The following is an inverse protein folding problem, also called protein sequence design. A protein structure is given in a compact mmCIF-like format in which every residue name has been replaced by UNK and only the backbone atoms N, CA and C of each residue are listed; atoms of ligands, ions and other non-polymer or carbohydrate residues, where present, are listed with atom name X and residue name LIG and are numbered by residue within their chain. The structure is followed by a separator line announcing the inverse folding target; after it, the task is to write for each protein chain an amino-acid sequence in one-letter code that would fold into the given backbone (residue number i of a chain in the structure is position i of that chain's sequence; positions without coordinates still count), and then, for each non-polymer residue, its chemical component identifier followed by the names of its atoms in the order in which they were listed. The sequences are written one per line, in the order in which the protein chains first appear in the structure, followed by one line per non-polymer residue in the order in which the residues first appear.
data_IF_895723373673
#
_entry.id   IF_895723373673
#
_cell.length_a   1.000
_cell.length_b   1.000
_cell.length_c   1.000
_cell.angle_alpha   90.00
_cell.angle_beta   90.00
_cell.angle_gamma   90.00
#
_symmetry.space_group_name_H-M   'P 1'
#
loop_
_entity.id
_entity.type
_entity.pdbx_description
1 polymer ?
#
# COMPACT_ATOMS: atom_id res chain seq x y z
N UNK A 1 26.82 26.17 -34.82
CA UNK A 1 27.03 25.45 -33.24
C UNK A 1 26.72 24.31 -32.60
N UNK A 2 28.00 23.57 -32.59
CA UNK A 2 27.47 22.02 -31.88
C UNK A 2 26.94 22.24 -30.72
N UNK A 3 25.90 22.02 -30.26
CA UNK A 3 25.42 21.32 -29.26
C UNK A 3 25.93 20.77 -29.04
N UNK A 4 26.87 20.62 -27.64
CA UNK A 4 27.24 18.95 -27.03
C UNK A 4 25.94 18.23 -26.44
N UNK A 5 25.53 17.13 -26.65
CA UNK A 5 24.69 16.15 -26.44
C UNK A 5 25.30 15.91 -25.28
N UNK A 6 24.39 16.93 -24.20
CA UNK A 6 24.94 16.57 -22.73
C UNK A 6 24.21 14.87 -22.49
N UNK A 7 25.01 14.32 -21.43
CA UNK A 7 24.72 12.56 -21.47
C UNK A 7 22.88 12.72 -21.16
N UNK A 8 22.54 11.79 -22.06
CA UNK A 8 20.71 11.60 -21.78
C UNK A 8 20.65 10.89 -20.72
N UNK A 9 20.23 11.51 -19.32
CA UNK A 9 20.09 10.41 -18.33
C UNK A 9 18.79 9.30 -18.65
N UNK A 10 19.19 8.45 -18.77
CA UNK A 10 18.71 7.12 -19.33
C UNK A 10 19.13 5.94 -18.18
N UNK A 11 17.92 5.05 -17.96
CA UNK A 11 17.81 3.47 -17.57
C UNK A 11 17.01 2.63 -18.47
N UNK A 12 18.77 1.74 -18.75
CA UNK A 12 17.57 0.22 -19.34
C UNK A 12 17.36 -0.76 -18.44
N UNK A 13 17.57 -0.43 -17.37
CA UNK A 13 17.54 -2.27 -15.63
C UNK A 13 16.57 -0.53 -14.75
N UNK A 14 15.33 -1.54 -14.78
CA UNK A 14 14.22 -0.40 -13.76
C UNK A 14 15.05 -0.35 -12.49
N UNK A 15 14.75 1.50 -12.19
CA UNK A 15 15.31 1.94 -10.77
C UNK A 15 13.77 1.43 -10.37
N UNK A 16 14.22 1.27 -8.42
CA UNK A 16 13.36 1.29 -7.95
C UNK A 16 12.31 2.83 -7.19
N UNK A 17 12.07 3.75 -7.31
CA UNK A 17 10.89 4.47 -6.93
C UNK A 17 9.66 4.76 -6.28
N UNK A 18 9.39 5.70 -5.33
CA UNK A 18 8.22 5.62 -4.44
C UNK A 18 7.51 6.72 -4.64
N UNK A 19 6.07 6.52 -4.89
CA UNK A 19 5.20 8.12 -4.77
C UNK A 19 4.12 7.52 -4.34
N UNK A 20 3.17 8.61 -4.40
CA UNK A 20 1.64 8.56 -4.18
C UNK A 20 0.61 9.26 -5.07
N UNK A 21 -0.27 8.14 -5.51
CA UNK A 21 -1.28 8.37 -6.12
C UNK A 21 -3.02 8.02 -5.79
N UNK A 22 -3.43 8.54 -5.93
CA UNK A 22 -5.34 7.87 -6.18
C UNK A 22 -5.31 7.00 -6.66
N UNK A 23 -6.07 5.67 -5.97
CA UNK A 23 -6.65 4.44 -6.87
C UNK A 23 -8.30 4.57 -7.27
N UNK A 24 -8.07 4.25 -8.69
CA UNK A 24 -9.26 4.27 -9.25
C UNK A 24 -10.26 2.88 -9.96
N UNK A 25 -11.11 3.12 -10.55
CA UNK A 25 -12.01 2.08 -10.95
C UNK A 25 -12.11 2.15 -12.28
N UNK A 26 -12.43 1.62 -13.21
CA UNK A 26 -12.99 2.04 -14.36
C UNK A 26 -14.67 1.90 -14.64
N UNK A 27 -15.41 2.89 -15.50
CA UNK A 27 -16.97 2.97 -14.63
C UNK A 27 -17.52 1.29 -15.28
N UNK A 28 -16.98 1.05 -16.23
CA UNK A 28 -17.50 -0.50 -16.51
C UNK A 28 -17.13 -2.04 -15.21
N UNK A 29 -16.14 -1.15 -14.54
CA UNK A 29 -15.90 -2.30 -12.86
C UNK A 29 -14.80 -3.43 -13.51
N UNK A 30 -14.15 -3.35 -15.22
CA UNK A 30 -13.02 -4.10 -15.86
C UNK A 30 -11.81 -4.05 -15.06
N UNK A 31 -11.13 -2.45 -14.36
CA UNK A 31 -10.00 -2.16 -14.64
C UNK A 31 -9.71 -1.14 -13.65
N UNK A 32 -8.59 -1.77 -12.91
CA UNK A 32 -8.08 -0.56 -11.89
C UNK A 32 -6.72 -0.08 -12.55
N UNK A 33 -7.06 1.61 -12.00
CA UNK A 33 -5.64 2.35 -12.50
C UNK A 33 -5.40 3.56 -11.06
N UNK A 34 -4.26 4.53 -11.64
CA UNK A 34 -4.68 5.87 -11.26
C UNK A 34 -4.14 7.25 -11.76
N UNK A 35 -4.37 7.50 -10.43
CA UNK A 35 -3.82 8.98 -11.04
C UNK A 35 -2.85 9.95 -10.19
N UNK A 36 -2.13 10.68 -10.58
CA UNK A 36 -0.98 11.42 -9.68
C UNK A 36 -2.15 12.65 -8.62
N UNK A 37 -1.13 12.71 -7.88
CA UNK A 37 -1.53 14.29 -7.09
C UNK A 37 -0.71 15.81 -7.90
N UNK A 38 -1.43 16.70 -7.11
CA UNK A 38 -0.83 18.20 -7.80
C UNK A 38 -1.12 17.94 -9.47
N UNK A 39 -0.38 18.48 -10.00
CA UNK A 39 -0.79 18.57 -11.73
C UNK A 39 -1.24 17.37 -12.48
N UNK A 40 -0.40 16.09 -11.45
CA UNK A 40 -0.53 15.06 -12.45
C UNK A 40 -1.99 14.18 -12.02
N UNK A 41 -2.60 15.16 -10.86
CA UNK A 41 -4.30 14.60 -10.66
C UNK A 41 -5.33 14.31 -11.72
N UNK A 42 -4.90 15.29 -13.16
CA UNK A 42 -5.97 15.13 -14.20
C UNK A 42 -5.49 14.15 -15.22
N UNK A 43 -4.39 13.24 -15.15
CA UNK A 43 -4.39 12.40 -16.08
C UNK A 43 -4.49 10.73 -15.37
N UNK A 44 -5.23 9.98 -16.09
CA UNK A 44 -5.09 8.48 -15.70
C UNK A 44 -4.00 7.39 -16.50
N UNK A 45 -3.26 6.80 -15.46
CA UNK A 45 -2.38 6.26 -15.83
C UNK A 45 -2.77 4.81 -15.25
N UNK A 46 -2.25 3.39 -16.11
CA UNK A 46 -2.36 1.87 -16.13
C UNK A 46 -0.86 1.61 -14.94
N UNK A 47 -1.14 0.73 -14.18
CA UNK A 47 0.21 0.06 -13.79
C UNK A 47 1.39 0.16 -14.20
N UNK A 48 1.07 -0.40 -15.80
CA UNK A 48 2.09 -0.11 -16.68
C UNK A 48 2.18 1.01 -17.63
N UNK A 49 3.01 2.04 -17.19
CA UNK A 49 2.80 2.50 -18.66
C UNK A 49 3.88 3.65 -19.00
N UNK A 50 3.55 4.63 -19.92
CA UNK A 50 4.35 5.81 -20.41
C UNK A 50 3.96 7.15 -19.87
N UNK A 51 4.53 8.11 -19.29
CA UNK A 51 4.38 9.16 -18.94
C UNK A 51 3.81 10.24 -20.59
N UNK A 52 3.17 11.17 -20.05
CA UNK A 52 2.69 11.95 -21.46
C UNK A 52 2.97 13.25 -21.49
N UNK A 53 2.94 14.07 -22.11
CA UNK A 53 3.42 15.45 -21.52
C UNK A 53 1.73 15.92 -21.17
N UNK A 54 1.17 16.58 -19.82
CA UNK A 54 -0.04 16.90 -19.78
C UNK A 54 -0.51 18.25 -20.57
N UNK A 55 0.79 18.98 -21.25
CA UNK A 55 0.23 20.36 -21.93
C UNK A 55 0.14 20.10 -23.35
N UNK A 56 -0.15 18.80 -23.56
CA UNK A 56 -0.01 18.31 -24.83
C UNK A 56 1.15 19.02 -25.90
N UNK A 57 2.11 19.25 -25.16
CA UNK A 57 3.44 20.30 -25.99
C UNK A 57 4.19 19.26 -26.45
N UNK A 58 4.54 19.66 -27.84
CA UNK A 58 5.54 18.37 -28.39
C UNK A 58 7.00 18.51 -27.75
N UNK A 59 7.46 17.31 -27.30
CA UNK A 59 8.77 17.14 -26.75
C UNK A 59 8.72 15.44 -26.00
N UNK A 60 10.22 15.07 -26.18
CA UNK A 60 10.24 14.16 -25.57
C UNK A 60 9.81 13.97 -23.65
N UNK A 61 9.19 13.23 -23.45
CA UNK A 61 8.83 12.98 -21.72
C UNK A 61 9.48 12.48 -20.65
N UNK A 62 10.86 12.41 -19.41
CA UNK A 62 10.68 13.69 -19.08
C UNK A 62 11.69 14.96 -19.78
N UNK A 63 10.99 16.01 -19.79
CA UNK A 63 11.99 17.15 -19.85
C UNK A 63 11.85 17.99 -19.03
N UNK A 64 13.12 19.32 -19.80
CA UNK A 64 13.53 19.90 -18.22
C UNK A 64 13.06 20.94 -17.89
N UNK A 65 12.15 21.79 -18.71
CA UNK A 65 11.38 22.59 -19.06
C UNK A 65 9.60 22.68 -18.65
N UNK A 66 9.42 20.81 -18.53
CA UNK A 66 7.86 20.62 -18.12
C UNK A 66 8.24 19.28 -16.74
N UNK A 67 7.03 19.96 -16.30
CA UNK A 67 6.37 18.80 -14.76
C UNK A 67 6.13 17.47 -15.36
N UNK A 68 6.42 17.29 -17.06
CA UNK A 68 6.03 15.51 -17.08
C UNK A 68 6.67 14.56 -16.76
N UNK A 69 6.00 13.95 -17.11
CA UNK A 69 7.02 12.18 -15.92
C UNK A 69 6.36 11.46 -15.17
N UNK A 70 6.96 10.46 -14.91
CA UNK A 70 6.20 9.72 -13.52
C UNK A 70 7.65 9.98 -12.28
N UNK A 71 6.93 11.26 -11.42
CA UNK A 71 7.74 11.69 -10.36
C UNK A 71 7.74 10.74 -9.11
N UNK A 72 9.01 10.40 -9.16
CA UNK A 72 9.51 8.87 -7.82
C UNK A 72 10.27 9.25 -7.09
N UNK A 73 10.22 9.23 -5.81
CA UNK A 73 10.75 9.62 -4.67
C UNK A 73 11.79 9.02 -4.29
N UNK A 74 12.95 8.95 -3.69
CA UNK A 74 13.89 7.59 -3.17
C UNK A 74 13.57 6.87 -1.95
N UNK A 75 13.07 6.84 -1.10
CA UNK A 75 12.41 6.13 0.21
C UNK A 75 11.16 6.41 -0.37
N UNK A 76 10.83 4.98 0.92
CA UNK A 76 9.37 4.37 0.93
C UNK A 76 9.01 5.91 1.86
N UNK A 77 10.04 6.14 3.17
CA UNK A 77 9.04 7.21 4.36
C UNK A 77 9.20 8.18 3.95
N UNK A 78 9.58 8.67 2.64
CA UNK A 78 9.56 9.89 1.75
C UNK A 78 8.17 10.04 0.88
N UNK A 79 7.76 8.90 0.66
CA UNK A 79 6.36 8.87 0.01
C UNK A 79 5.45 8.90 1.40
N UNK A 80 5.41 7.96 2.12
CA UNK A 80 4.37 7.70 3.05
C UNK A 80 4.53 9.50 4.17
N UNK A 81 5.50 10.11 4.16
CA UNK A 81 4.97 11.83 4.83
C UNK A 81 3.92 12.29 3.75
N UNK A 82 3.88 12.39 2.62
CA UNK A 82 3.28 13.09 1.65
C UNK A 82 1.85 12.55 2.42
N UNK A 83 1.52 11.07 2.47
CA UNK A 83 0.27 10.71 3.06
C UNK A 83 -0.33 11.48 4.47
N UNK A 84 0.66 12.27 5.08
CA UNK A 84 0.29 12.60 5.79
C UNK A 84 -0.94 13.91 5.87
N UNK A 85 -0.35 14.66 4.66
CA UNK A 85 -1.55 15.89 4.27
C UNK A 85 -2.42 15.86 4.25
N UNK A 86 -3.80 16.12 4.53
CA UNK A 86 -4.93 16.06 4.67
C UNK A 86 -5.99 15.97 3.17
N UNK A 87 -5.09 16.91 2.30
CA UNK A 87 -5.36 16.20 0.86
C UNK A 87 -4.96 15.09 0.38
N UNK A 88 -4.01 14.39 0.43
CA UNK A 88 -3.40 13.34 0.39
C UNK A 88 -3.94 12.34 1.17
N UNK A 89 -4.47 11.99 2.15
CA UNK A 89 -5.43 11.28 2.86
C UNK A 89 -5.89 9.74 2.18
N UNK A 90 -6.33 10.28 0.86
CA UNK A 90 -7.01 8.93 0.38
C UNK A 90 -5.98 8.21 -0.74
N UNK A 91 -4.90 8.46 -1.20
CA UNK A 91 -3.79 8.02 -1.86
C UNK A 91 -3.28 7.45 -1.17
N UNK A 92 -3.04 5.96 -2.33
CA UNK A 92 -1.76 5.04 -1.97
C UNK A 92 -0.83 5.43 -2.05
N UNK A 93 0.44 4.72 -1.30
CA UNK A 93 1.98 4.47 -1.76
C UNK A 93 2.10 3.68 -2.61
N UNK A 94 3.13 4.22 -3.63
CA UNK A 94 3.39 3.06 -4.81
C UNK A 94 4.45 2.90 -4.49
N UNK A 95 5.36 1.45 -4.94
CA UNK A 95 6.76 1.20 -5.36
C UNK A 95 6.61 0.96 -6.68
N UNK A 96 7.44 1.69 -7.30
CA UNK A 96 7.42 1.76 -8.72
C UNK A 96 9.02 1.11 -9.38
N UNK A 97 8.94 -0.06 -10.35
CA UNK A 97 10.01 0.12 -11.31
C UNK A 97 10.33 1.11 -12.64
N UNK A 98 10.86 2.00 -12.60
CA UNK A 98 10.92 3.21 -13.38
C UNK A 98 11.88 3.08 -14.23
N UNK A 99 11.82 3.52 -15.68
CA UNK A 99 13.21 3.18 -16.69
C UNK A 99 12.78 3.73 -17.35
N UNK A 100 13.50 3.95 -18.89
CA UNK A 100 13.99 4.99 -19.65
C UNK A 100 14.67 5.68 -19.70
N UNK A 101 13.92 7.33 -20.31
CA UNK A 101 14.76 8.57 -19.90
C UNK A 101 14.41 8.66 -18.73
N UNK A 102 15.08 9.59 -17.89
CA UNK A 102 14.55 10.00 -16.25
C UNK A 102 15.43 11.66 -16.57
N UNK A 103 15.11 12.33 -15.97
CA UNK A 103 15.41 13.70 -14.85
C UNK A 103 15.52 14.01 -13.63
N UNK A 104 16.55 14.86 -13.05
CA UNK A 104 16.54 15.27 -11.50
C UNK A 104 15.49 16.39 -11.70
N UNK A 105 14.44 16.25 -10.50
CA UNK A 105 13.72 17.38 -9.55
C UNK A 105 13.40 17.16 -8.60
N UNK A 106 13.76 18.05 -7.62
CA UNK A 106 13.54 18.08 -6.23
C UNK A 106 14.08 16.97 -5.64
N UNK A 107 13.48 15.95 -4.97
CA UNK A 107 13.44 15.66 -4.51
C UNK A 107 13.82 13.78 -5.07
N UNK A 108 13.62 13.28 -5.83
CA UNK A 108 13.23 12.64 -6.63
C UNK A 108 13.54 12.70 -8.39
N UNK A 109 13.07 11.76 -8.88
CA UNK A 109 13.79 11.21 -10.28
C UNK A 109 11.89 11.47 -11.31
N UNK A 110 11.89 12.29 -12.39
CA UNK A 110 10.83 12.00 -13.51
C UNK A 110 11.24 10.98 -14.62
N UNK A 111 10.49 10.07 -14.46
CA UNK A 111 10.76 8.89 -15.35
C UNK A 111 9.59 8.77 -16.64
N UNK A 112 10.49 8.24 -17.84
CA UNK A 112 9.25 8.20 -19.30
C UNK A 112 8.22 7.11 -18.68
N UNK A 113 8.94 6.13 -18.06
CA UNK A 113 8.50 4.30 -18.07
C UNK A 113 7.76 3.82 -16.69
N UNK A 114 7.10 3.40 -16.67
CA UNK A 114 6.79 2.70 -14.86
C UNK A 114 6.13 1.50 -14.97
N UNK A 115 6.23 0.48 -13.90
CA UNK A 115 5.44 -0.48 -13.71
C UNK A 115 5.57 -0.37 -11.92
N UNK A 116 4.42 -0.33 -12.04
CA UNK A 116 3.62 -0.52 -10.82
C UNK A 116 3.91 -1.57 -9.55
N UNK A 117 4.93 -2.22 -8.92
CA UNK A 117 5.21 -3.78 -8.35
C UNK A 117 3.97 -3.80 -6.50
N UNK A 118 4.24 -2.43 -5.95
CA UNK A 118 3.43 -2.56 -4.45
C UNK A 118 2.43 -1.58 -4.82
N UNK A 119 1.69 -1.91 -3.67
CA UNK A 119 0.80 -0.70 -3.50
C UNK A 119 0.52 -0.71 -2.10
N UNK A 120 0.53 0.12 -1.27
CA UNK A 120 0.41 -0.07 0.03
C UNK A 120 -0.92 1.00 0.52
N UNK A 121 -1.60 0.45 1.00
CA UNK A 121 -3.46 1.29 1.81
C UNK A 121 -2.58 1.89 3.29
N UNK A 122 -2.72 3.23 3.56
CA UNK A 122 -3.00 4.12 4.21
C UNK A 122 -3.86 3.19 5.97
N UNK A 123 -4.63 4.39 6.27
CA UNK A 123 -5.56 4.59 7.28
C UNK A 123 -6.72 4.50 7.30
N UNK A 124 -7.42 3.85 7.74
CA UNK A 124 -9.11 4.34 7.61
C UNK A 124 -9.50 5.63 8.60
N UNK A 125 -10.55 6.28 8.27
CA UNK A 125 -11.01 7.61 9.12
C UNK A 125 -10.76 7.11 10.78
N UNK A 126 -11.68 6.03 11.22
CA UNK A 126 -11.18 5.35 12.45
C UNK A 126 -10.03 4.89 13.22
N UNK A 127 -9.24 4.80 12.25
CA UNK A 127 -7.70 4.71 12.71
C UNK A 127 -7.48 2.99 12.34
N UNK A 128 -8.64 2.67 11.90
CA UNK A 128 -7.89 0.83 11.26
C UNK A 128 -7.59 0.71 10.31
N UNK A 129 -6.70 -0.56 10.08
CA UNK A 129 -6.12 -0.46 8.65
C UNK A 129 -7.14 -0.81 7.42
N UNK A 130 -6.46 -0.31 6.30
CA UNK A 130 -7.27 -0.21 5.44
C UNK A 130 -7.48 -1.54 4.31
N UNK A 131 -8.22 -2.49 4.51
CA UNK A 131 -8.39 -3.67 3.86
C UNK A 131 -9.19 -4.01 2.86
N UNK A 132 -9.60 -3.11 2.40
CA UNK A 132 -11.03 -2.60 0.82
C UNK A 132 -10.46 -1.38 0.67
N UNK A 133 -11.05 -1.32 -0.87
CA UNK A 133 -11.35 0.14 -1.53
C UNK A 133 -13.08 -0.06 -1.38
N UNK A 134 -13.25 1.39 -1.33
CA UNK A 134 -14.64 1.88 -1.83
C UNK A 134 -14.83 2.74 -2.88
N UNK A 135 -16.11 2.74 -3.66
CA UNK A 135 -16.44 3.91 -4.18
C UNK A 135 -16.43 5.60 -3.62
N UNK A 136 -15.72 6.19 -4.08
CA UNK A 136 -15.92 7.48 -3.27
C UNK A 136 -17.27 8.70 -3.66
N UNK A 137 -17.45 7.89 -4.35
CA UNK A 137 -19.00 8.92 -5.12
C UNK A 137 -18.81 9.81 -6.17
N UNK A 138 -17.49 10.40 -6.50
CA UNK A 138 -16.22 11.01 -7.09
C UNK A 138 -15.80 10.06 -8.40
N UNK A 139 -15.35 11.26 -8.94
CA UNK A 139 -14.18 10.75 -10.28
C UNK A 139 -14.27 11.80 -11.23
N UNK A 140 -14.17 11.12 -12.59
CA UNK A 140 -13.73 11.42 -13.87
C UNK A 140 -14.80 10.57 -14.91
N UNK A 141 -14.57 11.06 -16.26
CA UNK A 141 -15.44 10.80 -17.20
C UNK A 141 -14.08 9.16 -17.43
N UNK A 142 -15.19 8.05 -17.38
CA UNK A 142 -14.79 6.63 -17.53
C UNK A 142 -14.19 6.02 -16.19
N UNK A 143 -13.88 7.21 -15.11
CA UNK A 143 -12.90 6.54 -14.30
C UNK A 143 -13.46 7.47 -12.35
N UNK A 144 -13.86 6.14 -11.54
CA UNK A 144 -14.29 6.14 -10.01
C UNK A 144 -13.66 6.55 -9.61
N UNK A 145 -13.09 7.35 -8.36
CA UNK A 145 -11.84 7.19 -7.43
C UNK A 145 -12.57 6.20 -6.15
N UNK A 146 -11.27 5.36 -5.89
CA UNK A 146 -11.42 4.31 -4.60
C UNK A 146 -10.99 4.91 -3.84
N UNK A 147 -11.60 4.77 -2.46
CA UNK A 147 -11.13 5.66 -1.30
C UNK A 147 -10.70 4.37 -0.05
N UNK A 148 -9.48 4.11 0.20
CA UNK A 148 -9.10 3.30 1.18
C UNK A 148 -10.13 3.02 2.30
N UNK A 149 -10.66 1.91 2.91
CA UNK A 149 -11.28 1.69 4.17
C UNK A 149 -11.71 0.45 5.00
N UNK A 150 -11.22 0.28 6.06
CA UNK A 150 -11.31 -0.77 6.86
C UNK A 150 -12.96 -1.41 6.57
N UNK A 151 -12.92 -2.53 7.03
CA UNK A 151 -13.81 -3.13 6.62
C UNK A 151 -15.23 -3.21 7.07
N UNK A 152 -15.05 -2.44 8.96
CA UNK A 152 -16.32 -1.86 9.41
C UNK A 152 -16.64 -0.59 9.49
N UNK A 153 -16.00 0.57 9.06
CA UNK A 153 -16.37 1.54 8.22
C UNK A 153 -17.28 0.94 7.43
N UNK A 154 -16.42 0.36 6.20
CA UNK A 154 -17.56 -0.12 4.89
C UNK A 154 -18.48 -0.65 4.72
N UNK A 155 -19.36 -1.17 6.33
CA UNK A 155 -20.46 -1.55 6.18
C UNK A 155 -21.45 -1.80 5.84
N UNK A 156 -22.42 -2.37 4.95
CA UNK A 156 -23.51 -2.08 4.03
C UNK A 156 -22.76 -1.51 2.51
N UNK A 157 -21.59 -1.32 2.40
CA UNK A 157 -21.49 -0.79 1.20
C UNK A 157 -20.51 -1.50 0.25
N UNK A 158 -20.78 -1.85 -1.12
CA UNK A 158 -20.03 -2.46 -1.96
C UNK A 158 -18.88 -2.27 -1.51
N UNK A 159 -17.78 -3.31 -1.39
CA UNK A 159 -16.10 -3.00 -1.29
C UNK A 159 -15.31 -3.81 -2.63
N UNK A 160 -14.55 -3.48 -3.29
CA UNK A 160 -13.19 -3.70 -3.50
C UNK A 160 -11.96 -4.92 -2.74
N UNK A 161 -11.87 -6.12 -2.56
CA UNK A 161 -10.55 -6.01 -1.90
C UNK A 161 -9.60 -5.67 -2.32
N UNK A 162 -8.56 -6.09 -1.30
CA UNK A 162 -7.04 -5.49 -1.99
C UNK A 162 -6.52 -6.63 -3.23
N UNK A 163 -6.59 -7.90 -3.02
CA UNK A 163 -6.56 -8.83 -3.91
C UNK A 163 -7.02 -8.56 -5.38
N UNK A 164 -8.68 -8.34 -5.34
CA UNK A 164 -9.09 -8.14 -6.36
C UNK A 164 -8.89 -7.04 -7.20
N UNK A 165 -8.24 -5.92 -6.33
CA UNK A 165 -7.56 -4.96 -6.84
C UNK A 165 -6.65 -4.82 -7.51
N UNK A 166 -5.51 -5.12 -7.14
CA UNK A 166 -4.51 -6.36 -7.42
C UNK A 166 -4.53 -6.27 -9.00
N UNK A 167 -5.72 -8.05 -9.09
CA UNK A 167 -6.01 -8.36 -10.31
C UNK A 167 -6.11 -7.73 -11.10
N UNK A 168 -7.27 -6.90 -11.24
CA UNK A 168 -7.98 -6.11 -12.13
C UNK A 168 -6.92 -5.17 -12.74
N UNK A 169 -5.92 -4.87 -12.04
CA UNK A 169 -4.23 -4.15 -12.98
C UNK A 169 -4.12 -4.70 -14.07
N UNK A 170 -4.45 -5.92 -14.24
CA UNK A 170 -3.61 -6.59 -15.07
C UNK A 170 -2.10 -6.86 -15.00
N UNK A 171 -1.53 -6.90 -14.34
CA UNK A 171 -0.30 -6.82 -14.05
C UNK A 171 0.26 -8.06 -13.01
N UNK A 172 0.92 -9.08 -13.66
CA UNK A 172 1.24 -10.13 -13.07
C UNK A 172 2.29 -9.78 -11.98
N UNK A 173 2.49 -10.14 -10.59
CA UNK A 173 3.24 -10.22 -9.50
C UNK A 173 2.86 -8.45 -8.42
N UNK A 174 1.97 -7.72 -9.13
CA UNK A 174 1.87 -6.30 -8.31
C UNK A 174 1.14 -6.95 -7.02
N UNK A 175 1.51 -6.56 -6.04
CA UNK A 175 1.56 -6.88 -4.55
C UNK A 175 0.69 -5.46 -3.89
N UNK A 176 -0.92 -5.76 -3.05
CA UNK A 176 -1.38 -4.71 -2.63
C UNK A 176 -1.51 -5.00 -0.82
N UNK A 177 -1.34 -4.51 -0.18
CA UNK A 177 -1.09 -4.49 1.19
C UNK A 177 -1.50 -3.53 2.21
N UNK A 178 -1.90 -4.01 3.37
CA UNK A 178 -2.08 -2.36 4.19
C UNK A 178 -0.58 -2.07 4.65
N UNK A 179 -0.30 -0.59 4.83
CA UNK A 179 0.65 -0.12 5.68
C UNK A 179 0.66 -0.40 6.65
N UNK A 180 1.38 -1.11 7.73
CA UNK A 180 1.38 -1.17 9.21
C UNK A 180 2.04 -0.74 10.00
N UNK A 181 3.29 0.06 8.90
CA UNK A 181 4.88 0.35 9.52
C UNK A 181 4.68 1.60 10.38
N UNK A 182 3.76 2.64 9.97
CA UNK A 182 3.41 3.77 10.86
C UNK A 182 2.86 3.94 11.61
N UNK A 183 1.87 2.13 12.21
CA UNK A 183 1.40 2.12 13.66
C UNK A 183 2.20 1.23 14.82
N UNK A 184 3.54 1.22 14.36
CA UNK A 184 4.65 0.07 15.23
C UNK A 184 4.33 0.69 16.74
N UNK A 185 4.06 1.56 17.09
CA UNK A 185 4.27 2.53 18.16
C UNK A 185 2.88 2.84 18.71
N UNK A 186 1.65 1.83 18.00
CA UNK A 186 0.23 2.30 18.54
C UNK A 186 -0.15 1.10 18.56
N UNK A 187 -0.98 1.49 19.94
CA UNK A 187 -1.65 -0.18 20.55
C UNK A 187 -2.84 -0.32 19.85
N UNK A 188 -3.11 -1.60 19.35
CA UNK A 188 -3.97 -2.03 18.72
C UNK A 188 -4.67 -2.60 20.10
N UNK A 189 -6.53 -2.25 20.21
CA UNK A 189 -7.07 -2.73 21.05
C UNK A 189 -7.44 -4.09 21.39
N UNK A 190 -7.05 -5.41 20.53
CA UNK A 190 -7.68 -6.47 20.25
C UNK A 190 -6.02 -7.02 20.97
N UNK A 191 -5.03 -5.94 21.40
CA UNK A 191 -3.82 -6.54 22.80
C UNK A 191 -4.12 -6.14 23.23
N UNK A 192 -4.16 -6.71 24.72
CA UNK A 192 -4.30 -5.90 25.75
C UNK A 192 -3.31 -5.26 26.28
N UNK A 193 -3.41 -3.83 26.77
CA UNK A 193 -2.57 -2.79 27.30
C UNK A 193 -1.90 -3.39 28.32
N UNK A 194 -0.81 -4.25 27.88
CA UNK A 194 0.50 -4.68 28.90
C UNK A 194 1.59 -2.99 29.04
N UNK A 195 1.16 -2.43 29.85
CA UNK A 195 2.23 -1.21 30.00
C UNK A 195 3.28 -2.10 30.83
N UNK A 196 4.39 -1.93 29.49
CA UNK A 196 5.69 -1.05 29.88
C UNK A 196 6.49 -1.45 28.79
N UNK A 197 7.26 0.03 28.61
CA UNK A 197 8.23 -0.11 27.30
C UNK A 197 9.61 -1.42 27.56
N UNK A 198 10.29 -1.58 26.49
CA UNK A 198 11.30 -1.94 26.25
C UNK A 198 11.39 -3.78 25.84
N UNK A 199 11.68 -4.21 24.48
CA UNK A 199 12.49 -5.01 24.28
C UNK A 199 11.59 -6.73 23.36
N UNK A 200 11.92 -6.43 22.35
CA UNK A 200 11.45 -7.85 21.66
C UNK A 200 12.39 -8.76 21.96
N UNK A 201 12.43 -9.90 21.15
CA UNK A 201 11.24 -11.00 21.20
C UNK A 201 11.00 -12.22 21.48
N UNK A 202 9.79 -13.10 21.30
CA UNK A 202 9.44 -14.17 22.21
C UNK A 202 8.66 -14.34 22.96
N UNK A 203 7.66 -15.15 23.41
CA UNK A 203 6.70 -15.70 24.77
C UNK A 203 5.85 -14.62 24.82
N UNK A 204 4.78 -14.56 24.23
CA UNK A 204 3.32 -14.77 24.29
C UNK A 204 2.68 -15.83 25.03
N UNK A 205 3.41 -16.75 25.67
CA UNK A 205 2.34 -17.68 26.30
C UNK A 205 1.71 -17.93 28.01
N UNK A 206 2.41 -16.93 28.77
CA UNK A 206 3.03 -17.25 29.80
C UNK A 206 1.38 -17.58 30.98
N UNK A 207 0.48 -16.97 30.08
CA UNK A 207 -1.22 -17.24 30.57
C UNK A 207 -1.60 -18.55 30.22
N UNK A 208 -1.21 -19.07 28.89
CA UNK A 208 -2.17 -19.81 28.18
C UNK A 208 -1.32 -21.17 28.97
N UNK A 209 -0.08 -21.33 29.02
CA UNK A 209 1.17 -22.19 29.63
C UNK A 209 0.67 -22.54 31.41
N UNK A 210 -0.29 -21.62 31.93
CA UNK A 210 -0.63 -22.01 33.10
C UNK A 210 -1.62 -22.24 32.87
N UNK A 211 -2.75 -21.84 32.39
CA UNK A 211 -3.98 -22.60 31.98
C UNK A 211 -3.81 -24.10 31.10
N UNK A 212 -2.96 -24.42 30.51
CA UNK A 212 -2.15 -25.65 29.90
C UNK A 212 -1.90 -26.17 31.18
N UNK A 213 -1.43 -26.18 32.42
CA UNK A 213 -0.49 -27.03 33.30
C UNK A 213 -1.47 -27.10 34.63
N UNK A 214 -2.69 -26.04 34.18
CA UNK A 214 -3.96 -26.54 35.15
C UNK A 214 -5.00 -27.69 34.66
N UNK A 215 -5.12 -27.53 33.50
CA UNK A 215 -5.69 -28.80 32.37
C UNK A 215 -5.19 -30.12 32.48
N UNK A 216 -3.68 -30.52 32.04
CA UNK A 216 -2.92 -31.24 32.74
C UNK A 216 -2.44 -32.05 34.08
N UNK A 217 -2.48 -31.35 35.05
CA UNK A 217 -3.02 -31.46 36.67
C UNK A 217 -4.01 -32.02 36.50
N UNK A 218 -5.09 -31.87 35.81
CA UNK A 218 -6.70 -32.33 36.16
C UNK A 218 -7.00 -33.03 35.77
N UNK A 219 -6.44 -33.36 34.45
CA UNK A 219 -6.58 -34.85 33.52
C UNK A 219 -5.45 -35.88 34.12
N UNK A 220 -4.84 -35.71 34.95
CA UNK A 220 -3.93 -36.61 35.67
C UNK A 220 -4.52 -36.95 36.36
N UNK A 221 -5.05 -36.06 37.56
CA UNK A 221 -6.15 -36.25 38.77
C UNK A 221 -7.24 -37.45 38.24
N UNK A 222 -7.66 -37.28 37.03
CA UNK A 222 -8.88 -37.96 36.80
C UNK A 222 -8.40 -38.99 35.84
N UNK A 223 -7.40 -39.88 35.14
CA UNK A 223 -6.94 -40.70 34.90
C UNK A 223 -6.24 -41.37 36.25
N UNK A 224 -5.69 -41.22 37.35
CA UNK A 224 -5.33 -41.41 39.13
C UNK A 224 -6.72 -42.43 39.53
N UNK A 225 -7.98 -41.52 39.39
CA UNK A 225 -9.41 -41.95 39.98
C UNK A 225 -9.66 -43.08 38.66
N UNK A 226 -9.54 -43.06 37.40
CA UNK A 226 -10.17 -43.79 36.95
C UNK A 226 -9.06 -45.39 36.97
N UNK A 227 -8.00 -45.30 36.80
CA UNK A 227 -7.21 -46.12 37.41
C UNK A 227 -7.51 -47.06 38.44
N UNK A 228 -7.81 -46.50 39.91
CA UNK A 228 -8.01 -46.58 40.88
C UNK A 228 -9.07 -47.29 41.24
N UNK A 229 -10.35 -47.01 39.88
CA UNK A 229 -11.76 -47.79 40.10
C UNK A 229 -11.60 -48.80 38.73
N UNK A 230 -10.55 -49.24 38.18
CA UNK A 230 -10.41 -50.14 37.41
C UNK A 230 -9.41 -51.33 37.93
N UNK A 231 -8.93 -50.99 39.01
CA UNK A 231 -7.74 -52.15 39.72
C UNK A 231 -8.27 -52.57 41.10
N UNK A 232 -10.16 -51.64 40.91
CA UNK A 232 -10.76 -52.10 42.25
C UNK A 232 -11.30 -53.38 42.18
N UNK A 233 -10.58 -54.71 42.56
CA UNK A 233 -11.15 -55.88 42.49
C UNK A 233 -11.66 -55.73 44.52
#
# INVERSE_FOLDING_TARGET
MNSSAGAREFSSSPLTGYKIAYPLMSADGSRTAFCGTGTGHRHVYLAVDNAICLNNSRHHVPNWMCTCGFYCLHTLDAARDLTCAPENRNTVVLEVAASGRYRRHDLGLRYETQRVRRVWTGRCRCGRPTEVFIDAGTGRTAWRNLTPSCVHCSDGRPVLPLDKFAALTGTAGLEVRVDRAPLRNFIVPDRPLTGDGVGAPGDATPVVDAELAVINARVDELQSHVDRLLHRD
#
